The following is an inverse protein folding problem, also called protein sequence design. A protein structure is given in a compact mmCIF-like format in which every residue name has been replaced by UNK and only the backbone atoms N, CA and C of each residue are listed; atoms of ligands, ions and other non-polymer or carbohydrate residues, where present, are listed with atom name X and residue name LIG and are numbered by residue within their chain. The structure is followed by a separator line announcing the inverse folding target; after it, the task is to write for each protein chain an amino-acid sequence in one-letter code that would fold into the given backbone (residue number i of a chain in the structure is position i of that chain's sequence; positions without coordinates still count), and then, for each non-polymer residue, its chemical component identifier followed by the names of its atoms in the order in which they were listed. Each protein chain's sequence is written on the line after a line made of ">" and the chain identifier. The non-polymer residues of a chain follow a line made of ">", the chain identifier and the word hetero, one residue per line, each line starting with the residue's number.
data_IF_477358594369
#
_entry.id   IF_477358594369
#
_cell.length_a   1.000
_cell.length_b   1.000
_cell.length_c   1.000
_cell.angle_alpha   90.00
_cell.angle_beta   90.00
_cell.angle_gamma   90.00
#
_symmetry.space_group_name_H-M   'P 1'
#
loop_
_entity.id
_entity.type
_entity.pdbx_description
1 polymer ?
#
# COMPACT_ATOMS: atom_id res chain seq x y z
N UNK A 1 -15.19 9.96 16.59
CA UNK A 1 -14.15 9.91 15.81
C UNK A 1 -12.94 10.83 17.48
N UNK A 2 -13.17 11.17 18.50
CA UNK A 2 -12.54 11.75 19.63
C UNK A 2 -11.30 10.51 19.86
N UNK A 3 -11.83 8.85 19.83
CA UNK A 3 -10.86 8.03 20.18
C UNK A 3 -9.51 8.32 19.46
N UNK A 4 -9.44 8.44 18.49
CA UNK A 4 -8.31 8.30 17.61
C UNK A 4 -7.53 9.60 17.24
N UNK A 5 -8.34 10.74 18.13
CA UNK A 5 -7.32 12.10 18.17
C UNK A 5 -6.21 12.30 18.42
N UNK A 6 -5.64 11.52 19.48
CA UNK A 6 -3.93 11.64 19.46
C UNK A 6 -3.40 11.31 18.25
N UNK A 7 -3.60 10.70 17.51
CA UNK A 7 -3.43 10.15 16.22
C UNK A 7 -3.10 10.54 15.47
N UNK A 8 -4.01 11.98 15.32
CA UNK A 8 -4.14 12.51 13.93
C UNK A 8 -2.62 13.46 14.14
N UNK A 9 -2.11 13.35 12.63
CA UNK A 9 -0.72 14.63 12.69
C UNK A 9 -0.78 16.14 13.26
N UNK A 10 -0.54 16.58 13.85
CA UNK A 10 -0.89 18.22 14.26
C UNK A 10 -0.95 18.86 13.32
N UNK A 11 -0.27 19.01 12.01
CA UNK A 11 -0.26 19.80 11.06
C UNK A 11 -1.46 19.37 9.72
N UNK A 12 -1.34 18.20 9.69
CA UNK A 12 -2.35 17.98 8.69
C UNK A 12 -3.57 17.36 8.86
N UNK A 13 -3.74 17.43 10.16
CA UNK A 13 -4.72 16.23 10.80
C UNK A 13 -4.93 15.40 10.29
N UNK A 14 -4.00 14.97 9.77
CA UNK A 14 -4.44 13.29 8.83
C UNK A 14 -4.22 12.27 9.96
N UNK A 15 -4.96 11.00 10.15
CA UNK A 15 -4.17 9.87 10.58
C UNK A 15 -4.08 8.98 9.70
N UNK A 16 -3.14 8.28 9.53
CA UNK A 16 -2.51 7.43 8.39
C UNK A 16 -2.91 6.04 8.95
N UNK A 17 -3.76 5.85 10.02
CA UNK A 17 -4.09 4.37 10.56
C UNK A 17 -5.10 3.73 10.41
N UNK A 18 -6.09 4.87 10.17
CA UNK A 18 -7.51 4.29 10.44
C UNK A 18 -7.58 4.40 8.82
N UNK A 19 -9.49 2.93 8.86
CA UNK A 19 -9.64 3.19 7.08
C UNK A 19 -10.30 3.91 6.82
N UNK A 20 -10.14 4.04 5.64
CA UNK A 20 -11.20 5.13 5.00
C UNK A 20 -12.04 4.90 5.12
N UNK A 21 -13.56 6.30 5.39
CA UNK A 21 -14.92 5.94 5.47
C UNK A 21 -15.73 4.84 4.33
N UNK A 22 -15.83 3.78 4.72
CA UNK A 22 -16.48 2.74 3.25
C UNK A 22 -17.83 3.36 2.84
N UNK A 23 -18.32 3.56 1.56
CA UNK A 23 -19.38 3.57 1.00
C UNK A 23 -20.45 2.37 1.19
N UNK A 24 -21.73 2.78 1.35
CA UNK A 24 -22.51 2.06 1.26
C UNK A 24 -22.94 0.89 -0.27
N UNK A 25 -22.68 0.05 -0.27
CA UNK A 25 -23.08 -1.12 -1.57
C UNK A 25 -24.12 -0.92 -2.67
N UNK A 26 -24.44 -0.15 -3.63
CA UNK A 26 -25.52 -0.41 -4.61
C UNK A 26 -26.08 -1.77 -4.91
N UNK A 27 -27.02 -2.03 -5.27
CA UNK A 27 -27.88 -3.04 -5.54
C UNK A 27 -26.44 -3.79 -6.80
N UNK A 28 -26.03 -2.65 -8.16
CA UNK A 28 -25.38 -3.02 -8.90
C UNK A 28 -23.62 -3.36 -8.61
N UNK A 29 -23.57 -2.97 -7.59
CA UNK A 29 -22.16 -3.43 -7.07
C UNK A 29 -22.03 -4.76 -6.23
N UNK A 30 -23.84 -5.39 -5.69
CA UNK A 30 -23.68 -6.62 -5.68
C UNK A 30 -23.51 -7.69 -7.00
N UNK A 31 -23.92 -7.50 -8.04
CA UNK A 31 -23.53 -7.88 -9.57
C UNK A 31 -22.58 -7.72 -9.54
N UNK A 32 -21.92 -7.26 -9.39
CA UNK A 32 -19.82 -6.33 -9.92
C UNK A 32 -19.87 -7.61 -8.93
N UNK A 33 -19.69 -7.87 -7.83
CA UNK A 33 -19.16 -8.54 -6.47
C UNK A 33 -19.13 -10.08 -6.97
N UNK A 34 -20.39 -10.77 -7.91
CA UNK A 34 -20.31 -11.83 -8.08
C UNK A 34 -19.87 -12.43 -9.18
N UNK A 35 -19.41 -11.13 -10.33
CA UNK A 35 -19.01 -11.67 -11.48
C UNK A 35 -17.12 -11.63 -11.06
N UNK A 36 -16.99 -10.62 -10.18
CA UNK A 36 -15.22 -10.91 -9.78
C UNK A 36 -14.56 -11.77 -8.50
N UNK A 37 -15.46 -12.38 -7.42
CA UNK A 37 -15.05 -13.40 -6.43
C UNK A 37 -14.04 -14.16 -7.44
N UNK A 38 -14.44 -14.76 -8.43
CA UNK A 38 -13.44 -16.14 -8.91
C UNK A 38 -11.94 -15.24 -9.36
N UNK A 39 -11.47 -14.04 -9.77
CA UNK A 39 -10.65 -13.25 -10.03
C UNK A 39 -9.86 -13.59 -8.79
N UNK A 40 -10.85 -12.91 -7.58
CA UNK A 40 -9.80 -12.87 -6.31
C UNK A 40 -9.72 -14.01 -5.64
N UNK A 41 -10.12 -15.41 -5.56
CA UNK A 41 -9.96 -16.31 -5.59
C UNK A 41 -8.61 -17.02 -6.25
N UNK A 42 -8.39 -16.60 -7.42
CA UNK A 42 -7.25 -16.76 -8.81
C UNK A 42 -6.06 -15.86 -7.90
N UNK A 43 -6.21 -14.69 -7.72
CA UNK A 43 -5.65 -13.94 -7.18
C UNK A 43 -4.77 -14.10 -5.85
N UNK A 44 -5.85 -14.43 -4.54
CA UNK A 44 -5.02 -14.57 -3.52
C UNK A 44 -4.50 -16.24 -3.38
N UNK A 45 -5.16 -17.34 -3.89
CA UNK A 45 -5.19 -18.68 -3.94
C UNK A 45 -4.34 -19.33 -4.74
N UNK A 46 -3.57 -18.21 -5.82
CA UNK A 46 -2.39 -19.25 -7.24
C UNK A 46 -1.93 -17.45 -7.51
N UNK A 47 -0.62 -17.93 -7.83
CA UNK A 47 0.63 -17.42 -8.42
C UNK A 47 0.05 -16.24 -9.63
N UNK A 48 -1.08 -16.28 -10.37
CA UNK A 48 -1.70 -15.58 -11.56
C UNK A 48 -1.88 -14.26 -10.64
N UNK A 49 -0.97 -13.58 -11.21
CA UNK A 49 -1.46 -11.81 -10.79
C UNK A 49 -2.54 -11.15 -12.34
N UNK A 50 -3.77 -11.40 -11.45
CA UNK A 50 -4.72 -10.98 -12.51
C UNK A 50 -5.04 -9.70 -12.08
N UNK A 51 -4.60 -8.75 -11.23
CA UNK A 51 -4.74 -7.25 -10.79
C UNK A 51 -5.25 -6.22 -11.61
N UNK A 52 -5.10 -6.51 -13.03
CA UNK A 52 -5.49 -5.36 -13.89
C UNK A 52 -6.89 -5.98 -14.42
N UNK A 53 -7.63 -6.95 -13.92
CA UNK A 53 -8.88 -6.72 -13.64
C UNK A 53 -9.94 -6.23 -12.72
N UNK A 54 -9.24 -6.75 -11.44
CA UNK A 54 -9.96 -5.80 -10.97
C UNK A 54 -9.94 -4.58 -10.23
N UNK A 55 -8.95 -4.03 -10.68
CA UNK A 55 -8.36 -2.63 -10.84
C UNK A 55 -7.73 -2.33 -12.10
N UNK A 56 -8.61 -0.63 -11.93
CA UNK A 56 -7.64 0.01 -13.08
C UNK A 56 -6.04 0.62 -12.84
N UNK A 57 -5.54 0.32 -13.68
CA UNK A 57 -4.41 1.06 -13.54
C UNK A 57 -3.86 2.18 -14.43
N UNK A 58 -3.87 3.23 -14.07
CA UNK A 58 -3.23 4.79 -14.37
C UNK A 58 -1.89 4.38 -13.93
N UNK A 59 -0.66 3.97 -15.08
CA UNK A 59 0.72 4.76 -15.59
C UNK A 59 1.34 5.43 -16.11
N UNK A 60 2.15 6.14 -15.53
CA UNK A 60 2.90 7.06 -16.67
C UNK A 60 4.04 6.18 -17.55
N UNK A 61 4.71 5.52 -17.26
CA UNK A 61 5.17 4.52 -17.85
C UNK A 61 5.41 2.82 -17.68
N UNK A 62 5.87 1.74 -18.23
CA UNK A 62 6.25 0.83 -17.58
C UNK A 62 7.76 0.65 -17.75
N UNK A 63 8.35 0.44 -16.80
CA UNK A 63 10.01 0.27 -15.90
C UNK A 63 10.24 -1.22 -15.78
N UNK A 64 11.71 -1.02 -15.71
CA UNK A 64 12.43 -2.28 -15.18
C UNK A 64 13.67 -1.92 -14.49
N UNK A 65 13.38 -1.47 -13.30
CA UNK A 65 14.39 -0.89 -12.20
C UNK A 65 14.93 -2.13 -11.44
N UNK A 66 16.13 -1.87 -11.49
CA UNK A 66 17.19 -3.00 -10.35
C UNK A 66 16.28 -2.58 -8.88
N UNK A 67 15.96 -1.38 -8.59
CA UNK A 67 15.78 -1.24 -7.27
C UNK A 67 14.77 0.35 -7.10
N UNK A 68 13.64 -0.16 -7.21
CA UNK A 68 12.74 0.58 -7.04
C UNK A 68 12.14 1.11 -5.46
N UNK A 69 12.44 2.37 -4.95
CA UNK A 69 11.63 2.90 -3.75
C UNK A 69 9.72 3.45 -4.22
N UNK A 70 8.57 2.84 -3.32
CA UNK A 70 7.73 3.47 -3.45
C UNK A 70 7.37 3.28 -2.13
N UNK A 71 5.99 3.93 -1.88
CA UNK A 71 5.22 4.39 -0.47
C UNK A 71 4.54 2.81 -0.19
N UNK A 72 4.16 2.62 0.60
CA UNK A 72 3.33 1.43 0.93
C UNK A 72 1.68 1.80 1.52
N UNK A 73 1.00 0.99 0.71
CA UNK A 73 -0.76 2.15 1.19
C UNK A 73 -1.84 0.62 0.94
N UNK A 74 -1.50 -0.24 0.14
CA UNK A 74 -2.04 -1.75 0.23
C UNK A 74 -1.38 -2.31 -0.02
N UNK A 75 -2.23 -4.20 0.40
CA UNK A 75 -1.53 -5.51 0.25
C UNK A 75 -1.96 -5.43 -1.20
N UNK A 76 -2.55 -4.64 -1.86
CA UNK A 76 -2.33 -4.40 -3.68
C UNK A 76 -1.02 -4.02 -4.02
N UNK A 77 -0.09 -3.66 -3.48
CA UNK A 77 1.60 -2.55 -4.20
C UNK A 77 1.96 -4.04 -5.05
N UNK A 78 2.03 -4.95 -3.62
CA UNK A 78 2.83 -5.74 -4.24
C UNK A 78 2.66 -6.52 -6.08
N UNK A 79 0.89 -6.86 -6.08
CA UNK A 79 0.30 -6.87 -7.15
C UNK A 79 0.96 -6.38 -8.44
N UNK A 80 -0.04 -4.82 -8.26
CA UNK A 80 0.17 -3.79 -9.00
C UNK A 80 2.13 -3.30 -9.66
N UNK A 81 2.47 -3.66 -8.83
CA UNK A 81 4.18 -3.55 -8.85
C UNK A 81 4.50 -4.44 -9.69
N UNK A 82 4.34 -5.48 -9.28
CA UNK A 82 4.74 -7.07 -9.86
C UNK A 82 4.04 -7.01 -11.53
N UNK A 83 3.20 -6.84 -11.26
CA UNK A 83 2.09 -6.38 -13.08
C UNK A 83 3.35 -5.47 -13.79
N UNK A 84 3.26 -4.19 -13.35
CA UNK A 84 3.79 -2.66 -13.85
C UNK A 84 5.21 -3.30 -14.61
N UNK A 85 6.33 -3.81 -13.23
CA UNK A 85 7.65 -3.86 -13.41
C UNK A 85 8.27 -5.14 -13.87
N UNK A 86 7.72 -6.35 -13.60
CA UNK A 86 7.47 -7.87 -13.33
C UNK A 86 8.67 -8.25 -12.62
N UNK A 87 8.76 -7.51 -10.85
CA UNK A 87 9.36 -7.99 -9.97
C UNK A 87 8.72 -8.86 -9.24
N UNK A 88 9.96 -9.35 -8.23
CA UNK A 88 8.93 -10.24 -6.81
C UNK A 88 9.55 -10.15 -6.03
N UNK A 89 10.81 -9.49 -5.29
CA UNK A 89 10.97 -9.28 -4.69
C UNK A 89 10.53 -7.78 -3.96
N UNK A 90 9.94 -7.97 -2.90
CA UNK A 90 9.70 -7.07 -2.08
C UNK A 90 9.94 -7.09 -0.67
N UNK A 91 10.16 -5.45 -0.14
CA UNK A 91 10.54 -5.51 1.22
C UNK A 91 10.47 -4.56 1.66
N UNK A 92 9.89 -4.62 3.30
CA UNK A 92 10.02 -3.16 3.88
C UNK A 92 10.77 -3.27 4.48
N UNK A 93 11.50 -1.69 4.53
CA UNK A 93 12.94 -1.17 4.74
C UNK A 93 12.41 -1.63 6.37
N UNK A 94 14.08 -1.59 7.14
CA UNK A 94 13.40 -1.59 8.80
C UNK A 94 15.40 -0.87 9.50
N UNK A 95 15.47 -0.63 10.38
CA UNK A 95 16.61 0.41 10.79
C UNK A 95 17.79 -0.75 10.59
N UNK A 96 17.56 -1.84 10.59
CA UNK A 96 19.12 -2.75 11.04
C UNK A 96 19.00 -3.38 9.05
N UNK A 97 17.95 -3.72 8.46
CA UNK A 97 17.65 -4.51 7.34
C UNK A 97 16.77 -4.45 6.72
N UNK A 98 16.03 -5.41 6.20
CA UNK A 98 14.85 -5.61 5.44
C UNK A 98 13.64 -6.99 5.75
N UNK A 99 12.79 -6.52 5.72
CA UNK A 99 11.62 -7.40 6.08
C UNK A 99 10.80 -7.46 4.63
N UNK A 100 10.87 -8.88 4.26
CA UNK A 100 10.14 -9.55 2.89
C UNK A 100 8.64 -9.31 3.00
N UNK A 101 7.82 -8.54 2.35
CA UNK A 101 7.12 -8.17 2.41
C UNK A 101 5.51 -9.06 2.10
N UNK A 102 5.77 -10.34 1.70
CA UNK A 102 5.25 -11.78 1.46
C UNK A 102 5.22 -12.54 2.96
N UNK A 103 6.46 -12.87 3.67
CA UNK A 103 6.32 -13.68 4.32
C UNK A 103 6.92 -13.27 5.81
N UNK A 104 7.12 -11.85 6.06
CA UNK A 104 8.02 -11.74 7.36
C UNK A 104 9.17 -11.72 7.67
N UNK A 105 9.86 -12.47 6.83
CA UNK A 105 11.50 -13.25 7.23
C UNK A 105 12.23 -11.51 6.97
N UNK A 106 13.23 -11.52 7.83
CA UNK A 106 13.91 -10.48 7.91
C UNK A 106 15.40 -11.09 7.16
N UNK A 107 16.01 -10.24 6.13
CA UNK A 107 17.23 -10.34 5.61
C UNK A 107 18.44 -9.16 6.06
N UNK A 108 19.41 -9.53 6.50
CA UNK A 108 20.50 -8.06 6.24
C UNK A 108 20.73 -7.38 5.07
N UNK A 109 20.19 -8.27 3.97
CA UNK A 109 20.76 -7.92 2.56
C UNK A 109 19.49 -7.66 1.38
N UNK A 110 19.50 -7.06 0.59
CA UNK A 110 18.15 -7.32 -0.40
C UNK A 110 18.86 -8.20 -1.85
N UNK A 111 18.06 -9.08 -2.08
CA UNK A 111 18.06 -9.63 -3.39
C UNK A 111 17.89 -8.72 -4.82
N UNK A 112 18.04 -8.65 -6.09
CA UNK A 112 17.67 -7.57 -6.70
C UNK A 112 17.15 -8.33 -8.13
N UNK A 113 16.65 -8.16 -9.05
CA UNK A 113 15.61 -6.96 -8.77
C UNK A 113 14.75 -6.65 -7.79
N UNK A 114 14.64 -5.55 -6.94
CA UNK A 114 13.74 -5.42 -5.72
C UNK A 114 13.06 -4.55 -5.75
N UNK A 115 11.92 -4.06 -4.92
CA UNK A 115 11.00 -3.46 -4.65
C UNK A 115 11.35 -3.22 -3.28
N UNK A 116 11.25 -1.96 -2.85
CA UNK A 116 11.66 -1.09 -1.04
C UNK A 116 10.98 -0.59 -0.92
N UNK A 117 9.97 -0.50 0.14
CA UNK A 117 8.49 0.26 1.01
C UNK A 117 9.74 0.89 2.47
N UNK A 118 10.14 2.07 2.06
CA UNK A 118 11.24 2.81 2.85
C UNK A 118 10.05 3.08 4.25
N UNK A 119 8.99 3.53 4.15
CA UNK A 119 7.95 3.14 5.56
C UNK A 119 7.62 2.45 6.47
N UNK A 120 8.73 1.09 6.03
CA UNK A 120 8.74 0.25 6.64
C UNK A 120 6.97 -0.44 7.03
N UNK A 121 6.24 -0.15 7.02
CA UNK A 121 5.18 -0.53 6.78
C UNK A 121 3.77 0.17 5.88
N UNK A 122 2.35 -0.42 5.69
CA UNK A 122 1.33 -0.02 4.95
C UNK A 122 0.76 1.45 5.91
N UNK A 123 0.24 2.40 4.73
CA UNK A 123 -0.77 3.12 5.52
C UNK A 123 -1.98 3.15 5.24
N UNK A 124 -2.81 4.15 5.06
CA UNK A 124 -4.17 4.40 4.91
C UNK A 124 -4.39 5.07 3.52
N UNK A 125 -3.33 5.16 2.69
CA UNK A 125 -2.78 6.43 1.52
C UNK A 125 -3.66 7.31 1.41
N UNK A 126 -3.64 8.20 2.80
CA UNK A 126 -3.72 9.39 2.98
C UNK A 126 -2.89 10.33 3.21
N UNK A 127 -2.08 9.50 3.78
CA UNK A 127 -0.31 10.65 4.13
C UNK A 127 0.83 9.23 3.60
N UNK A 128 1.87 9.50 3.22
CA UNK A 128 2.99 8.59 3.61
C UNK A 128 3.70 9.23 4.94
N UNK A 129 4.28 8.28 5.91
CA UNK A 129 4.74 8.10 6.81
C UNK A 129 6.42 8.72 6.74
N UNK A 130 7.08 8.57 8.01
CA UNK A 130 8.69 9.32 8.00
C UNK A 130 9.07 7.96 7.03
N UNK A 131 10.36 8.25 6.24
CA UNK A 131 10.83 6.84 6.03
C UNK A 131 12.12 6.55 7.03
N UNK A 132 11.98 5.19 7.52
CA UNK A 132 13.09 4.57 8.45
C UNK A 132 14.37 5.07 7.85
N UNK A 133 15.07 5.26 6.89
CA UNK A 133 16.56 5.48 6.69
C UNK A 133 16.27 5.31 4.77
N UNK A 134 17.41 6.19 4.49
CA UNK A 134 17.68 6.53 2.96
C UNK A 134 18.71 5.29 2.63
N UNK A 135 17.60 4.93 1.17
CA UNK A 135 18.51 3.32 0.84
C UNK A 135 18.82 3.90 -0.78
N UNK A 136 20.11 3.18 -1.10
CA UNK A 136 20.06 3.37 -2.49
C UNK A 136 19.28 2.46 -3.55
N UNK A 137 18.51 3.53 -4.34
CA UNK A 137 18.00 3.35 -5.31
C UNK A 137 17.65 3.96 -6.55
N UNK A 138 17.61 2.97 -8.01
CA UNK A 138 17.64 3.73 -9.14
C UNK A 138 16.12 4.10 -9.80
N UNK A 139 15.48 3.85 -9.28
CA UNK A 139 14.13 4.32 -9.47
C UNK A 139 13.33 4.19 -8.21
N UNK A 140 12.34 5.57 -7.93
CA UNK A 140 11.19 6.29 -7.11
C UNK A 140 9.66 5.67 -7.94
N UNK A 141 9.12 5.25 -7.08
CA UNK A 141 7.55 5.08 -7.51
C UNK A 141 6.35 5.48 -6.22
N UNK A 142 5.25 6.67 -6.76
CA UNK A 142 4.63 7.07 -5.81
C UNK A 142 3.15 6.17 -6.26
N UNK A 143 2.66 5.67 -5.46
CA UNK A 143 1.44 4.92 -5.69
C UNK A 143 -0.13 5.89 -4.91
N UNK A 144 -1.01 6.01 -5.57
CA UNK A 144 -2.35 6.48 -5.14
C UNK A 144 -3.25 5.77 -5.43
N UNK A 145 -4.12 5.12 -4.60
CA UNK A 145 -5.31 4.16 -4.87
C UNK A 145 -6.56 5.56 -4.46
N UNK A 146 -7.85 5.16 -5.34
CA UNK A 146 -8.71 5.88 -5.15
C UNK A 146 -9.72 4.92 -5.05
N UNK A 147 -10.62 5.02 -4.23
CA UNK A 147 -11.96 3.81 -4.16
C UNK A 147 -11.92 3.09 -2.92
N UNK A 148 -12.17 2.16 -2.86
CA UNK A 148 -12.33 1.13 -1.69
C UNK A 148 -11.17 0.25 -1.65
N UNK A 149 -9.54 0.40 -2.28
CA UNK A 149 -8.59 -0.55 -2.64
C UNK A 149 -8.04 -0.47 -1.20
N UNK A 150 -8.49 -0.03 -0.15
CA UNK A 150 -7.49 -0.04 1.38
C UNK A 150 -7.88 -0.52 2.59
N UNK A 151 -7.11 -1.24 3.17
CA UNK A 151 -8.20 -2.20 4.04
C UNK A 151 -6.68 -1.79 4.93
N UNK A 152 -6.85 -1.41 6.78
CA UNK A 152 -5.96 -1.09 8.04
C UNK A 152 -6.59 -2.53 8.07
N UNK A 153 -7.74 -2.13 9.07
CA UNK A 153 -7.87 -3.35 10.02
C UNK A 153 -9.26 -3.83 10.43
N UNK A 154 -9.90 -4.42 10.57
CA UNK A 154 -11.52 -5.01 10.76
C UNK A 154 -11.91 -6.12 9.85
N UNK A 155 -13.33 -6.34 9.28
CA UNK A 155 -13.10 -7.55 9.01
C UNK A 155 -12.81 -7.62 7.44
N UNK A 156 -12.13 -8.44 6.99
CA UNK A 156 -11.81 -8.36 6.12
C UNK A 156 -12.61 -8.86 4.79
N UNK A 157 -13.46 -9.89 4.80
CA UNK A 157 -14.55 -9.93 4.38
C UNK A 157 -15.42 -8.81 3.72
N UNK A 158 -15.83 -8.17 5.08
CA UNK A 158 -16.62 -6.69 4.42
C UNK A 158 -15.92 -5.95 3.45
N UNK A 159 -14.43 -5.81 3.63
CA UNK A 159 -13.45 -5.14 3.02
C UNK A 159 -13.94 -5.80 1.50
N UNK A 160 -13.51 -6.88 1.63
CA UNK A 160 -13.40 -7.72 0.01
C UNK A 160 -14.84 -7.49 -0.77
N UNK A 161 -16.01 -7.27 -0.21
CA UNK A 161 -17.32 -6.74 -0.44
C UNK A 161 -17.25 -5.55 -1.20
N UNK A 162 -16.78 -4.56 -0.40
CA UNK A 162 -16.67 -3.41 -0.75
C UNK A 162 -15.68 -2.90 -2.17
N UNK A 163 -14.26 -3.43 -1.94
CA UNK A 163 -13.36 -3.64 -2.72
C UNK A 163 -14.15 -4.30 -4.49
N UNK A 164 -14.86 -4.92 -4.48
CA UNK A 164 -15.36 -5.67 -5.24
C UNK A 164 -16.30 -4.91 -6.09
N UNK A 165 -17.40 -4.13 -4.96
CA UNK A 165 -17.84 -3.49 -5.69
C UNK A 165 -18.03 -2.14 -6.25
N UNK A 166 -17.11 -1.82 -5.76
CA UNK A 166 -16.34 -0.11 -5.90
C UNK A 166 -15.02 -0.33 -7.51
N UNK A 167 -15.24 1.16 -7.99
CA UNK A 167 -14.47 1.45 -9.06
C UNK A 167 -12.93 1.48 -8.43
N UNK A 168 -11.59 0.29 -8.72
CA UNK A 168 -11.04 0.51 -7.69
C UNK A 168 -10.11 1.69 -8.76
N UNK A 169 -9.37 2.57 -9.01
CA UNK A 169 -8.33 2.81 -9.58
C UNK A 169 -7.19 3.14 -8.63
N UNK A 170 -5.97 2.81 -8.95
CA UNK A 170 -5.11 3.38 -8.93
C UNK A 170 -4.33 4.02 -10.01
N UNK A 171 -3.45 5.32 -9.48
CA UNK A 171 -2.61 6.42 -10.23
C UNK A 171 -0.70 5.54 -9.80
N UNK A 172 -0.42 4.98 -10.62
CA UNK A 172 1.88 4.72 -9.99
C UNK A 172 2.20 5.84 -11.51
N UNK A 173 2.87 6.23 -10.80
CA UNK A 173 3.92 7.46 -11.47
C UNK A 173 5.35 6.57 -10.76
N UNK A 174 6.30 6.51 -11.90
CA UNK A 174 7.73 6.48 -11.81
C UNK A 174 8.15 7.31 -12.38
N UNK A 175 9.78 7.74 -11.59
CA UNK A 175 10.89 8.60 -11.94
C UNK A 175 12.23 7.83 -11.61
N UNK A 176 13.16 8.22 -12.79
CA UNK A 176 15.04 7.91 -12.19
C UNK A 176 15.07 8.63 -11.41
N UNK A 177 14.98 8.17 -10.23
CA UNK A 177 15.98 9.35 -8.71
C UNK A 177 16.20 8.39 -7.86
N UNK A 178 17.49 8.74 -7.46
CA UNK A 178 17.60 8.17 -6.05
C UNK A 178 17.12 8.83 -4.68
N UNK A 179 16.50 9.96 -5.04
CA UNK A 179 15.52 10.54 -4.30
C UNK A 179 14.12 10.48 -3.17
N UNK A 180 14.51 9.80 -2.38
CA UNK A 180 13.53 9.14 -1.81
C UNK A 180 12.13 10.34 -1.66
N UNK A 181 12.31 11.16 -1.47
CA UNK A 181 10.99 12.55 -0.90
C UNK A 181 11.01 12.65 -2.46
N UNK A 182 10.90 12.56 -3.75
CA UNK A 182 9.82 12.30 -4.51
C UNK A 182 9.17 11.18 -4.94
N UNK A 183 8.90 10.25 -3.87
CA UNK A 183 7.90 9.70 -3.64
C UNK A 183 6.32 10.38 -3.20
N UNK A 184 6.75 11.25 -2.24
CA UNK A 184 5.44 12.07 -1.76
C UNK A 184 5.51 13.47 -2.95
N UNK A 185 6.13 13.67 -3.74
CA UNK A 185 5.74 14.18 -4.91
C UNK A 185 5.08 13.83 -6.26
N UNK A 186 5.38 12.35 -6.50
CA UNK A 186 4.62 11.48 -7.51
C UNK A 186 3.58 11.27 -6.97
N UNK A 187 3.22 10.63 -5.41
CA UNK A 187 1.75 9.98 -5.22
C UNK A 187 1.11 10.88 -4.27
N UNK A 188 1.40 12.38 -4.71
CA UNK A 188 0.97 13.78 -4.30
C UNK A 188 0.18 13.39 -3.21
N UNK A 189 1.14 12.63 -2.33
CA UNK A 189 0.28 12.77 -0.69
C UNK A 189 1.08 13.33 0.71
N UNK A 190 0.85 14.16 1.26
CA UNK A 190 1.60 14.47 2.41
C UNK A 190 2.26 13.88 2.71
N UNK A 191 3.61 13.70 3.70
CA UNK A 191 4.67 13.19 4.42
C UNK A 191 4.26 13.27 5.73
N UNK A 192 3.78 12.48 7.27
CA UNK A 192 3.46 12.91 8.35
C UNK A 192 4.67 12.52 9.01
N UNK A 193 5.06 12.95 10.09
CA UNK A 193 5.83 12.31 10.99
C UNK A 193 5.85 11.07 11.91
N UNK A 194 4.92 10.51 11.79
CA UNK A 194 4.64 8.98 12.02
C UNK A 194 5.75 8.29 11.48
N UNK A 195 5.99 6.83 12.43
CA UNK A 195 6.95 5.96 12.05
C UNK A 195 5.87 4.38 11.84
N UNK A 196 6.63 3.82 11.40
CA UNK A 196 6.00 1.80 11.40
C UNK A 196 5.62 1.98 13.27
N UNK A 197 7.04 2.35 13.99
CA UNK A 197 6.53 1.64 15.70
C UNK A 197 5.21 2.86 16.08
N UNK A 198 5.20 3.69 15.81
CA UNK A 198 3.76 4.37 16.00
C UNK A 198 2.55 3.64 15.49
N UNK A 199 2.58 2.79 13.93
CA UNK A 199 1.26 2.37 13.74
C UNK A 199 1.29 1.06 14.86
N UNK A 200 2.61 0.35 15.21
CA UNK A 200 2.77 -1.07 16.30
C UNK A 200 1.73 -0.28 17.67
N UNK A 201 2.06 0.80 17.95
CA UNK A 201 1.81 0.93 19.31
C UNK A 201 -0.11 1.57 19.17
N UNK A 202 -0.13 1.75 17.93
CA UNK A 202 -1.66 2.15 17.29
C UNK A 202 -2.55 0.85 17.61
N UNK A 203 -1.72 -0.20 17.18
CA UNK A 203 -2.48 -1.84 17.05
C UNK A 203 -2.69 -2.21 18.88
N UNK A 204 -1.62 -2.16 19.28
CA UNK A 204 -1.66 -2.25 20.59
C UNK A 204 -2.80 -1.84 21.26
N UNK A 205 -3.04 -0.74 21.19
CA UNK A 205 -3.85 0.18 22.17
C UNK A 205 -5.43 0.24 20.82
N UNK A 206 -5.97 0.04 20.17
CA UNK A 206 -6.91 0.24 19.66
C UNK A 206 -7.55 -1.60 18.82
N UNK A 207 -6.84 -2.06 18.48
CA UNK A 207 -7.68 -3.12 18.15
C UNK A 207 -6.98 -4.62 18.37
N UNK A 208 -5.65 -4.95 18.86
CA UNK A 208 -5.79 -5.92 20.02
C UNK A 208 -6.76 -6.05 20.97
N UNK A 209 -7.17 -5.24 21.51
CA UNK A 209 -7.84 -4.61 22.63
C UNK A 209 -9.36 -4.56 22.62
N UNK A 210 -9.72 -4.30 21.07
CA UNK A 210 -11.10 -4.11 20.66
C UNK A 210 -12.03 -5.81 20.10
#
# INVERSE_FOLDING_TARGET
>A
MEKFSKYNDPFSGINPFVNSRRSSISIFGYFKILLKIPLVLLLLGTNINVVQFLIRINSNKKVKPKVLASNASSFLDIFVLKYLTGINNFYYVTESGFMDARNGRFYKKIAEPCVLFPEGCQTNNRAILQFVRNVEVDHVCGIRYKGECINMYGNFMRFIFGFLASRNIVDVRFKKSSDLDDICKLSSLPQVKWTSKDKDRFMEEFVKKS
#
